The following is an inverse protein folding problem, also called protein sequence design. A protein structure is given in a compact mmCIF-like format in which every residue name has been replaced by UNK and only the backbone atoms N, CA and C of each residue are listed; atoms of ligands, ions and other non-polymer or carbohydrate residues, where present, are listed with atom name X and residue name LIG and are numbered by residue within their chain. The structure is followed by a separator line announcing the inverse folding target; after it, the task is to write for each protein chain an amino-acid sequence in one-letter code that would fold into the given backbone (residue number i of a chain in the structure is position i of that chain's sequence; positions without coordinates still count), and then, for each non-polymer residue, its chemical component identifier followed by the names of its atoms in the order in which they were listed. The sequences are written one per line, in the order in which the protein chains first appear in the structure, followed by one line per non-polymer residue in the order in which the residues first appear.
data_IF_266955030868
#
_entry.id   IF_266955030868
#
_cell.length_a   1.000
_cell.length_b   1.000
_cell.length_c   1.000
_cell.angle_alpha   90.00
_cell.angle_beta   90.00
_cell.angle_gamma   90.00
#
_symmetry.space_group_name_H-M   'P 1'
#
loop_
_entity.id
_entity.type
_entity.pdbx_description
1 polymer ?
#
# COMPACT_ATOMS: atom_id res chain seq x y z
N UNK A 1 -27.70 -11.96 19.33
CA UNK A 1 -26.52 -11.59 19.34
C UNK A 1 -25.81 -10.64 18.72
N UNK A 2 -25.64 -8.97 18.36
CA UNK A 2 -25.15 -8.68 17.68
C UNK A 2 -23.91 -8.52 17.61
N UNK A 3 -23.40 -9.18 16.57
CA UNK A 3 -21.79 -9.78 16.49
C UNK A 3 -20.87 -8.09 16.41
N UNK A 4 -19.73 -8.08 16.99
CA UNK A 4 -18.92 -7.15 17.33
C UNK A 4 -18.17 -6.58 15.92
N UNK A 5 -18.38 -5.07 15.76
CA UNK A 5 -18.22 -4.90 14.65
C UNK A 5 -16.75 -5.32 13.83
N UNK A 6 -16.79 -5.69 12.42
CA UNK A 6 -15.11 -6.19 12.14
C UNK A 6 -14.20 -4.54 12.37
N UNK A 7 -13.44 -5.25 12.97
CA UNK A 7 -12.02 -4.04 13.02
C UNK A 7 -11.12 -3.76 11.78
N UNK A 8 -10.79 -2.90 11.28
CA UNK A 8 -10.05 -2.80 9.82
C UNK A 8 -8.35 -2.18 10.29
N UNK A 9 -7.68 -2.81 9.13
CA UNK A 9 -6.46 -2.39 9.28
C UNK A 9 -6.21 -1.53 7.83
N UNK A 10 -5.66 -0.82 8.08
CA UNK A 10 -5.25 0.42 7.11
C UNK A 10 -3.90 0.13 6.34
N UNK A 11 -4.03 -0.61 5.32
CA UNK A 11 -3.28 -1.10 4.55
C UNK A 11 -2.16 0.05 3.77
N UNK A 12 -2.49 1.52 3.46
CA UNK A 12 -1.89 2.30 3.58
C UNK A 12 -2.06 3.48 3.44
N UNK A 13 -1.38 4.07 4.59
CA UNK A 13 -1.84 5.51 5.29
C UNK A 13 -0.07 6.26 5.00
N UNK A 14 -0.37 7.52 5.09
CA UNK A 14 0.84 8.53 4.58
C UNK A 14 1.18 10.01 5.74
N UNK A 15 1.74 9.06 7.23
CA UNK A 15 1.95 10.04 8.00
C UNK A 15 3.28 10.82 8.03
N UNK A 16 3.20 12.03 8.09
CA UNK A 16 4.82 12.66 7.82
C UNK A 16 5.28 13.39 8.99
N UNK A 17 6.72 13.09 9.09
CA UNK A 17 7.34 14.24 10.67
C UNK A 17 7.20 15.23 10.62
N UNK A 18 6.94 16.09 9.48
CA UNK A 18 6.66 17.44 9.69
C UNK A 18 5.33 17.54 9.99
N UNK A 19 4.12 16.79 10.11
CA UNK A 19 2.65 16.83 10.01
C UNK A 19 1.45 17.37 8.69
N UNK A 20 2.03 17.75 7.65
CA UNK A 20 1.51 18.38 6.71
C UNK A 20 1.92 17.95 5.77
N UNK A 21 0.63 17.73 5.04
CA UNK A 21 0.43 17.10 3.02
C UNK A 21 0.17 18.27 2.20
N UNK A 22 0.99 18.21 1.36
CA UNK A 22 1.44 19.52 0.56
C UNK A 22 1.17 18.93 -0.69
N UNK A 23 0.31 19.69 -1.41
CA UNK A 23 -0.25 20.90 -1.80
C UNK A 23 -1.71 21.37 -0.96
N UNK A 24 -2.55 20.02 -0.28
CA UNK A 24 -3.90 20.64 -0.21
C UNK A 24 -4.14 21.07 1.14
N UNK A 25 -2.81 20.97 2.14
CA UNK A 25 -3.08 21.34 3.30
C UNK A 25 -3.47 20.53 4.48
N UNK A 26 -3.56 19.30 4.46
CA UNK A 26 -4.23 18.03 5.33
C UNK A 26 -3.40 18.08 6.53
N UNK A 27 -3.56 17.80 7.49
CA UNK A 27 -2.75 17.47 8.52
C UNK A 27 -2.71 15.76 8.40
N UNK A 28 -1.20 15.76 8.38
CA UNK A 28 -1.30 14.10 7.93
C UNK A 28 0.02 13.51 9.41
N UNK A 29 -0.34 14.36 10.83
CA UNK A 29 0.54 14.47 11.78
C UNK A 29 0.54 12.59 12.32
N UNK A 30 1.31 12.25 12.84
CA UNK A 30 1.15 10.86 13.28
C UNK A 30 0.36 11.01 14.85
N UNK A 31 0.17 11.58 15.28
CA UNK A 31 -0.94 12.04 16.76
C UNK A 31 -1.97 11.89 16.17
N UNK A 32 -2.79 12.91 14.37
CA UNK A 32 -3.52 12.88 13.62
C UNK A 32 -4.38 11.09 13.44
N UNK A 33 -2.99 10.77 12.22
CA UNK A 33 -3.81 8.89 12.51
C UNK A 33 -3.65 8.23 13.36
N UNK A 34 -3.11 8.28 14.42
CA UNK A 34 -3.89 7.58 15.64
C UNK A 34 -4.72 8.17 16.60
N UNK A 35 -5.44 8.97 16.11
CA UNK A 35 -6.63 9.50 16.88
C UNK A 35 -7.99 9.20 15.91
N UNK A 36 -7.47 8.88 14.49
CA UNK A 36 -8.38 8.56 13.39
C UNK A 36 -8.39 6.82 13.76
N UNK A 37 -7.32 6.12 13.87
CA UNK A 37 -7.26 4.88 13.95
C UNK A 37 -8.16 4.37 15.12
N UNK A 38 -8.24 4.97 16.62
CA UNK A 38 -9.13 4.99 17.62
C UNK A 38 -10.51 5.13 17.34
N UNK A 39 -10.44 6.73 16.84
CA UNK A 39 -12.34 7.00 16.81
C UNK A 39 -12.59 5.87 15.79
N UNK A 40 -12.38 5.43 14.95
CA UNK A 40 -13.16 4.59 13.42
C UNK A 40 -12.97 3.14 13.48
N UNK A 41 -11.82 2.63 15.13
CA UNK A 41 -12.30 1.27 15.42
C UNK A 41 -11.29 0.46 14.33
N UNK A 42 -10.17 1.01 13.86
CA UNK A 42 -8.68 0.23 13.23
C UNK A 42 -8.05 0.06 14.49
N UNK A 43 -7.65 -1.04 13.95
CA UNK A 43 -6.41 -2.28 14.76
C UNK A 43 -5.57 -1.57 14.31
N UNK A 44 -5.14 -1.22 13.24
CA UNK A 44 -3.50 -0.89 13.28
C UNK A 44 -2.87 -0.23 11.62
N UNK A 45 -2.42 0.29 11.04
CA UNK A 45 -2.38 1.01 10.13
C UNK A 45 -0.53 0.51 9.63
N UNK A 46 -0.37 0.32 8.32
CA UNK A 46 0.75 0.76 7.55
C UNK A 46 0.75 2.40 7.72
N UNK A 47 2.22 2.16 8.41
CA UNK A 47 3.07 4.12 8.34
C UNK A 47 3.74 4.28 6.97
N UNK A 48 3.56 4.49 5.90
CA UNK A 48 4.06 4.66 4.54
C UNK A 48 4.72 5.63 4.36
N UNK A 49 6.14 5.70 4.45
CA UNK A 49 6.91 6.38 3.98
C UNK A 49 7.11 7.40 2.81
N UNK A 50 7.07 8.22 2.73
CA UNK A 50 7.57 9.20 0.88
C UNK A 50 8.92 9.72 0.78
N UNK A 51 9.63 8.79 -0.13
CA UNK A 51 10.88 9.32 -0.48
C UNK A 51 10.98 10.70 -1.62
N UNK A 52 11.72 11.39 -1.11
CA UNK A 52 11.42 13.19 -1.84
C UNK A 52 10.62 13.77 -0.96
N UNK A 53 9.60 13.80 -0.08
CA UNK A 53 9.45 14.57 0.97
C UNK A 53 10.44 14.94 1.95
N UNK A 54 10.52 16.39 1.66
CA UNK A 54 11.55 17.43 2.55
C UNK A 54 11.54 17.13 3.47
N UNK A 55 10.83 16.61 4.53
CA UNK A 55 10.88 16.22 5.67
C UNK A 55 11.40 14.76 6.22
N UNK A 56 11.16 14.09 4.75
CA UNK A 56 10.89 12.55 5.02
C UNK A 56 12.92 11.61 5.64
N UNK A 57 12.58 11.29 6.84
CA UNK A 57 14.29 11.00 7.19
C UNK A 57 14.18 9.37 7.58
N UNK A 58 14.26 8.00 7.17
CA UNK A 58 14.34 6.97 8.03
C UNK A 58 14.51 6.74 9.29
N UNK A 59 15.30 6.95 9.75
CA UNK A 59 15.39 7.45 11.38
C UNK A 59 14.10 7.93 12.01
N UNK A 60 13.83 9.50 11.94
CA UNK A 60 13.03 9.95 12.45
C UNK A 60 11.65 9.30 11.88
N UNK A 61 11.21 9.17 11.05
CA UNK A 61 9.83 7.95 10.50
C UNK A 61 9.87 7.11 11.68
N UNK A 62 10.91 6.00 11.92
CA UNK A 62 10.62 4.86 12.23
C UNK A 62 10.20 5.28 14.15
N UNK A 63 11.09 6.34 14.25
CA UNK A 63 10.96 6.45 15.77
C UNK A 63 9.67 7.27 16.40
N UNK A 64 8.78 8.30 15.24
CA UNK A 64 7.45 8.01 15.48
C UNK A 64 6.62 6.92 15.48
N UNK A 65 7.06 6.04 14.07
CA UNK A 65 6.18 4.93 14.38
C UNK A 65 5.87 4.14 15.49
N UNK A 66 7.43 3.49 16.69
CA UNK A 66 7.84 3.29 17.58
C UNK A 66 6.81 3.82 19.09
N UNK A 67 6.57 5.15 18.71
CA UNK A 67 6.01 5.36 19.73
C UNK A 67 4.52 5.02 19.78
N UNK A 68 3.73 4.25 18.45
CA UNK A 68 2.54 3.57 18.43
C UNK A 68 2.40 2.25 17.68
N UNK A 69 1.82 1.78 19.15
CA UNK A 69 2.22 -0.04 18.73
C UNK A 69 1.06 -0.59 18.07
N UNK A 70 0.33 0.13 17.44
CA UNK A 70 -0.12 -0.10 16.03
C UNK A 70 0.11 -0.10 14.84
N UNK A 71 1.04 0.97 14.58
CA UNK A 71 1.83 1.18 13.42
C UNK A 71 2.63 0.41 12.86
N UNK A 72 2.83 -0.07 11.41
CA UNK A 72 3.75 -0.61 10.97
C UNK A 72 4.40 -0.05 10.00
N UNK A 73 5.94 -0.01 10.40
CA UNK A 73 6.49 1.13 9.35
C UNK A 73 6.80 0.87 7.90
N UNK A 74 6.71 1.56 7.22
CA UNK A 74 6.82 1.07 5.71
C UNK A 74 7.62 1.79 5.11
N UNK A 75 9.30 1.67 4.65
CA UNK A 75 10.23 3.13 4.72
C UNK A 75 9.89 3.27 2.81
N UNK A 76 9.91 5.01 2.49
CA UNK A 76 9.70 5.18 1.27
C UNK A 76 11.37 4.82 1.35
N UNK A 77 11.17 4.41 -0.26
CA UNK A 77 12.80 3.76 -0.66
C UNK A 77 12.89 4.33 -2.25
N UNK A 78 13.70 4.74 -2.60
CA UNK A 78 14.19 5.13 -4.04
C UNK A 78 15.94 4.69 -3.95
N UNK A 79 16.11 4.07 -5.42
CA UNK A 79 17.52 3.27 -5.73
C UNK A 79 18.23 3.67 -6.79
N UNK A 80 18.84 5.07 -5.78
CA UNK A 80 19.75 5.59 -6.68
C UNK A 80 21.11 5.30 -6.95
N UNK A 81 21.75 4.09 -6.42
CA UNK A 81 22.88 3.69 -6.67
C UNK A 81 22.76 2.36 -6.55
N UNK A 82 22.95 1.53 -8.04
CA UNK A 82 22.91 -0.01 -8.20
C UNK A 82 23.65 -0.66 -7.56
N UNK A 83 25.01 -0.37 -6.87
CA UNK A 83 25.74 -0.92 -5.88
C UNK A 83 25.38 -1.40 -4.48
N UNK A 84 24.68 -0.23 -3.85
CA UNK A 84 24.76 0.24 -2.60
C UNK A 84 22.89 -0.47 -2.66
N UNK A 85 21.91 -1.12 -2.75
CA UNK A 85 21.02 -1.43 -3.15
C UNK A 85 20.90 -2.76 -1.46
N UNK A 86 21.82 -3.56 -1.72
CA UNK A 86 21.62 -4.56 -0.98
C UNK A 86 21.74 -4.44 0.52
N UNK A 87 22.66 -3.09 0.50
CA UNK A 87 23.59 -2.76 1.66
C UNK A 87 22.28 -1.88 2.12
N UNK A 88 21.59 -0.86 1.96
CA UNK A 88 20.01 -0.22 2.22
C UNK A 88 19.32 -0.70 2.72
N UNK A 89 18.77 -1.77 1.84
CA UNK A 89 17.41 -2.74 2.24
C UNK A 89 18.29 -3.46 3.42
N UNK A 90 18.95 -3.55 3.61
CA UNK A 90 19.34 -4.69 4.78
C UNK A 90 19.31 -3.51 6.31
N UNK A 91 19.99 -2.11 5.68
CA UNK A 91 19.81 -1.34 6.59
C UNK A 91 18.68 -0.43 7.66
N UNK A 92 17.83 -0.48 6.30
CA UNK A 92 15.69 -0.20 6.62
C UNK A 92 15.70 -1.40 7.61
N UNK A 93 15.54 -2.66 6.88
CA UNK A 93 14.68 -3.75 7.91
C UNK A 93 16.14 -4.19 9.26
N UNK A 94 17.31 -3.45 8.93
CA UNK A 94 17.91 -3.15 10.67
C UNK A 94 16.88 -2.24 11.37
N UNK A 95 17.18 -1.18 10.83
CA UNK A 95 15.89 0.06 11.54
C UNK A 95 14.63 -0.36 12.04
N UNK A 96 14.19 -1.85 11.89
CA UNK A 96 12.85 -2.06 12.52
C UNK A 96 11.79 -2.10 11.27
N UNK A 97 11.76 -1.64 9.81
CA UNK A 97 11.16 -1.20 9.09
C UNK A 97 10.55 -2.98 8.36
N UNK A 98 9.27 -3.03 7.92
CA UNK A 98 9.00 -4.21 8.01
C UNK A 98 8.33 -4.25 6.23
N UNK A 99 9.16 -3.61 5.32
CA UNK A 99 8.70 -3.40 4.01
C UNK A 99 9.06 -2.20 3.58
N UNK A 100 9.39 -1.96 2.04
CA UNK A 100 10.04 -0.83 1.81
C UNK A 100 8.60 0.33 0.55
N UNK A 101 8.58 0.95 0.32
CA UNK A 101 7.83 1.73 -0.69
C UNK A 101 8.61 2.18 -1.70
N UNK A 102 7.70 1.75 -3.22
CA UNK A 102 8.17 2.32 -4.35
C UNK A 102 7.21 2.91 -5.16
N UNK A 103 7.75 4.45 -5.43
CA UNK A 103 6.96 5.00 -6.24
C UNK A 103 7.52 5.78 -7.10
N UNK A 104 7.11 4.95 -8.46
CA UNK A 104 7.80 5.27 -9.70
C UNK A 104 7.26 6.64 -10.27
N UNK A 105 6.52 7.59 -10.19
CA UNK A 105 6.22 8.77 -10.37
C UNK A 105 7.25 9.95 -10.09
N UNK A 106 7.47 9.63 -8.90
CA UNK A 106 7.59 10.34 -8.14
C UNK A 106 8.92 9.79 -6.88
N UNK A 107 10.26 9.85 -7.09
CA UNK A 107 11.13 10.83 -8.36
C UNK A 107 11.05 9.53 -9.45
N UNK A 108 10.95 10.31 -10.42
CA UNK A 108 10.66 9.19 -11.89
C UNK A 108 11.89 8.08 -11.99
N UNK A 109 11.05 7.01 -12.34
CA UNK A 109 11.89 5.76 -12.43
C UNK A 109 10.96 5.11 -13.21
N UNK A 110 11.68 4.45 -14.50
CA UNK A 110 10.61 3.76 -15.12
C UNK A 110 10.87 1.97 -14.34
N UNK A 111 9.52 1.65 -14.59
CA UNK A 111 9.56 0.30 -14.16
C UNK A 111 10.74 -0.99 -14.60
N UNK A 112 10.89 -0.51 -16.18
CA UNK A 112 12.17 -1.84 -16.79
C UNK A 112 13.73 -0.99 -16.47
N UNK A 113 13.91 -0.38 -15.21
CA UNK A 113 15.10 0.42 -14.79
C UNK A 113 15.77 -0.93 -14.06
N UNK A 114 17.08 -1.12 -14.75
CA UNK A 114 17.48 -2.16 -14.28
C UNK A 114 18.10 -2.44 -12.35
N UNK A 115 17.87 -0.80 -11.84
CA UNK A 115 17.90 -0.60 -10.48
C UNK A 115 16.35 -1.30 -9.86
N UNK A 116 15.49 -1.14 -10.47
CA UNK A 116 14.28 -1.74 -9.83
C UNK A 116 14.47 -3.43 -9.66
N UNK A 117 14.72 -3.62 -11.08
CA UNK A 117 15.20 -5.43 -10.78
C UNK A 117 16.31 -6.16 -9.86
N UNK A 118 17.19 -5.16 -9.38
CA UNK A 118 18.03 -5.72 -8.18
C UNK A 118 17.27 -4.99 -7.18
N UNK A 119 16.71 -4.08 -6.96
CA UNK A 119 15.92 -3.64 -5.65
C UNK A 119 14.46 -4.59 -5.26
N UNK A 120 14.18 -5.44 -6.08
CA UNK A 120 13.01 -6.42 -6.43
C UNK A 120 13.90 -7.84 -5.36
N UNK A 121 15.19 -8.19 -6.61
CA UNK A 121 15.91 -9.12 -6.07
C UNK A 121 16.29 -9.40 -4.45
N UNK A 122 16.88 -8.19 -4.64
CA UNK A 122 17.15 -7.90 -2.99
C UNK A 122 16.36 -8.22 -1.64
N UNK A 123 14.91 -7.25 -2.19
CA UNK A 123 13.66 -7.31 -1.25
C UNK A 123 13.53 -9.44 -1.38
N UNK A 124 13.59 -9.87 -2.01
CA UNK A 124 12.93 -11.39 -2.32
C UNK A 124 14.20 -11.81 -1.32
N UNK A 125 15.68 -11.75 -1.22
CA UNK A 125 16.26 -12.41 -0.89
C UNK A 125 16.21 -12.24 0.71
N UNK A 126 15.60 -10.99 1.46
CA UNK A 126 15.66 -10.22 3.12
C UNK A 126 14.42 -10.30 3.44
N UNK A 127 13.09 -11.01 2.20
CA UNK A 127 11.89 -11.53 2.87
C UNK A 127 11.08 -10.11 3.35
N UNK A 128 11.69 -8.65 2.32
CA UNK A 128 11.06 -7.48 2.55
C UNK A 128 10.02 -7.07 1.59
N UNK A 129 9.17 -6.97 2.28
CA UNK A 129 7.74 -6.89 1.55
C UNK A 129 7.70 -5.17 0.48
N UNK A 130 7.73 -5.49 -0.91
CA UNK A 130 7.44 -3.71 -1.60
C UNK A 130 5.85 -3.28 -1.64
N UNK A 131 6.03 -2.00 -1.34
CA UNK A 131 4.91 -1.54 -1.50
C UNK A 131 4.87 -0.92 -2.97
N UNK A 132 4.67 -1.15 -3.44
CA UNK A 132 4.36 -0.27 -5.26
C UNK A 132 3.30 0.49 -5.97
N UNK A 133 3.69 1.46 -6.05
CA UNK A 133 2.88 2.81 -6.50
C UNK A 133 1.79 2.11 -7.67
N UNK A 134 0.60 1.92 -7.66
CA UNK A 134 0.19 1.83 -9.12
C UNK A 134 -0.50 2.54 -9.75
N UNK A 135 -0.46 3.58 -9.13
CA UNK A 135 -1.51 4.84 -9.73
C UNK A 135 -0.32 5.60 -10.40
N UNK A 136 -0.44 5.76 -12.20
CA UNK A 136 0.34 6.09 -12.66
C UNK A 136 -0.41 7.38 -13.40
N UNK A 137 -1.88 8.20 -13.50
CA UNK A 137 -2.77 8.83 -14.38
C UNK A 137 -2.45 10.10 -13.34
N UNK A 138 -1.50 10.83 -13.04
CA UNK A 138 -1.55 11.54 -12.18
C UNK A 138 -1.55 12.96 -13.01
N UNK A 139 -1.34 12.91 -14.04
CA UNK A 139 -0.53 13.80 -14.94
C UNK A 139 -0.07 13.66 -15.98
N UNK A 140 -0.59 14.42 -17.37
CA UNK A 140 0.54 14.47 -18.54
C UNK A 140 1.91 13.96 -18.62
N UNK A 141 2.67 15.06 -17.81
CA UNK A 141 4.22 14.51 -17.38
C UNK A 141 4.34 12.95 -16.99
N UNK A 142 3.63 12.92 -16.37
CA UNK A 142 3.77 11.16 -15.53
C UNK A 142 2.64 10.03 -16.22
N UNK A 143 2.27 10.23 -17.02
CA UNK A 143 1.80 9.42 -18.16
C UNK A 143 2.54 8.51 -18.68
N UNK A 144 2.32 7.28 -18.67
CA UNK A 144 3.41 6.01 -18.42
C UNK A 144 3.47 6.02 -20.24
N UNK A 145 4.35 6.17 -21.07
CA UNK A 145 4.30 5.63 -22.61
C UNK A 145 4.42 4.07 -22.96
N UNK A 146 4.39 2.86 -22.04
CA UNK A 146 4.25 2.04 -22.16
C UNK A 146 3.11 1.03 -21.03
N UNK A 147 2.46 0.06 -21.34
CA UNK A 147 1.81 -0.80 -20.79
C UNK A 147 2.32 -0.60 -18.84
N UNK A 148 1.83 0.10 -17.71
CA UNK A 148 2.63 -0.62 -16.63
C UNK A 148 2.36 -1.82 -16.38
N UNK A 149 1.27 -2.34 -16.42
CA UNK A 149 0.79 -3.69 -16.45
C UNK A 149 2.47 -5.27 -16.54
N UNK A 150 2.12 -5.04 -17.93
CA UNK A 150 3.71 -5.79 -18.54
C UNK A 150 4.39 -5.42 -18.14
N UNK A 151 5.67 -4.09 -18.12
CA UNK A 151 6.70 -4.00 -17.35
C UNK A 151 6.37 -4.59 -15.83
N UNK A 152 5.60 -4.20 -15.42
CA UNK A 152 5.50 -5.02 -13.41
C UNK A 152 5.83 -6.21 -13.78
N UNK A 153 5.12 -7.20 -14.70
CA UNK A 153 4.70 -8.87 -14.82
C UNK A 153 6.31 -9.09 -15.52
N UNK A 154 7.05 -8.45 -16.34
CA UNK A 154 8.18 -8.91 -16.50
C UNK A 154 9.05 -8.84 -15.57
N UNK A 155 8.95 -7.25 -14.61
CA UNK A 155 10.11 -7.47 -13.08
C UNK A 155 9.82 -8.40 -12.38
N UNK A 156 8.17 -8.48 -12.04
CA UNK A 156 7.92 -9.92 -11.00
C UNK A 156 8.69 -11.58 -11.65
N UNK A 157 9.32 -11.69 -13.01
CA UNK A 157 9.52 -12.55 -13.48
C UNK A 157 10.86 -12.56 -13.21
N UNK A 158 11.80 -11.48 -13.27
CA UNK A 158 13.16 -11.32 -12.76
C UNK A 158 13.30 -11.61 -11.44
N UNK A 159 12.11 -11.06 -10.76
CA UNK A 159 12.64 -11.24 -9.22
C UNK A 159 11.36 -12.17 -8.69
N UNK A 160 11.91 -13.84 -8.69
CA UNK A 160 10.85 -14.72 -8.00
C UNK A 160 10.89 -14.52 -6.63
N UNK A 161 9.58 -14.71 -5.97
CA UNK A 161 9.80 -14.78 -4.90
C UNK A 161 9.65 -13.47 -4.19
N UNK A 162 9.99 -12.07 -5.21
CA UNK A 162 9.39 -10.88 -4.42
C UNK A 162 7.73 -10.63 -3.56
N UNK A 163 7.86 -10.40 -2.58
CA UNK A 163 6.56 -10.15 -1.95
C UNK A 163 5.82 -8.85 -2.25
N UNK A 164 4.89 -8.58 -3.14
CA UNK A 164 4.37 -7.22 -3.70
C UNK A 164 3.30 -6.90 -3.40
N UNK A 165 2.75 -5.95 -2.77
CA UNK A 165 1.77 -4.90 -2.36
C UNK A 165 1.80 -3.95 -3.28
N UNK A 166 0.45 -4.03 -4.47
CA UNK A 166 0.07 -3.50 -5.57
C UNK A 166 -0.87 -2.13 -5.33
N UNK A 167 0.04 -1.41 -4.50
CA UNK A 167 -0.82 -0.34 -4.14
C UNK A 167 -1.82 0.88 -4.97
N UNK A 168 -3.18 0.90 -5.15
CA UNK A 168 -3.88 1.55 -5.37
C UNK A 168 -4.67 0.25 -6.57
N UNK A 169 -4.20 -0.74 -6.44
CA UNK A 169 -4.59 -2.08 -7.38
C UNK A 169 -4.84 -1.73 -8.96
N UNK A 170 -3.89 -0.43 -9.52
CA UNK A 170 -4.03 -0.44 -10.80
C UNK A 170 -4.79 0.58 -11.51
N UNK A 171 -5.51 1.29 -10.51
CA UNK A 171 -6.61 2.39 -10.61
C UNK A 171 -7.53 1.91 -11.34
N UNK A 172 -8.14 2.17 -12.27
CA UNK A 172 -8.63 1.91 -13.54
C UNK A 172 -9.03 1.08 -14.14
N UNK A 173 -7.32 0.20 -14.18
CA UNK A 173 -7.37 -1.21 -14.51
C UNK A 173 -7.52 -1.97 -13.40
N UNK A 174 -8.18 -1.66 -12.70
CA UNK A 174 -8.50 -2.90 -11.69
C UNK A 174 -8.39 -4.43 -11.89
N UNK A 175 -9.51 -4.55 -12.42
CA UNK A 175 -9.71 -6.13 -13.00
C UNK A 175 -8.42 -6.54 -13.59
N UNK A 176 -7.67 -5.76 -14.54
CA UNK A 176 -6.47 -6.22 -14.85
C UNK A 176 -5.14 -6.82 -14.07
N UNK A 177 -5.18 -6.33 -12.86
CA UNK A 177 -4.00 -6.11 -11.95
C UNK A 177 -4.47 -6.98 -10.90
N UNK A 178 -6.17 -7.55 -10.75
CA UNK A 178 -6.27 -8.69 -10.17
C UNK A 178 -6.27 -9.72 -11.08
N UNK A 179 -5.97 -10.08 -12.07
CA UNK A 179 -5.72 -11.06 -12.74
C UNK A 179 -4.07 -11.11 -13.13
N UNK A 180 -3.25 -10.43 -12.82
CA UNK A 180 -1.74 -10.62 -12.22
C UNK A 180 -1.68 -11.35 -10.90
N UNK A 181 -2.35 -10.53 -9.68
CA UNK A 181 -2.79 -11.50 -8.47
C UNK A 181 -3.01 -12.53 -8.40
N UNK A 182 -4.34 -12.77 -9.60
CA UNK A 182 -4.79 -14.43 -9.12
C UNK A 182 -3.86 -15.53 -9.16
N UNK A 183 -2.66 -15.30 -9.58
CA UNK A 183 -2.02 -16.56 -9.64
C UNK A 183 -0.54 -16.34 -9.03
N UNK A 184 -0.48 -15.42 -8.69
CA UNK A 184 1.34 -15.40 -7.64
C UNK A 184 0.56 -14.86 -6.36
N UNK A 185 1.46 -16.32 -5.56
CA UNK A 185 0.79 -16.46 -4.37
C UNK A 185 1.70 -15.38 -3.85
N UNK A 186 2.49 -14.70 -3.91
CA UNK A 186 3.52 -13.35 -3.45
C UNK A 186 2.73 -11.70 -4.10
N UNK A 187 1.76 -11.91 -4.58
CA UNK A 187 1.37 -10.45 -4.96
C UNK A 187 -0.01 -10.38 -3.98
N UNK A 188 -0.24 -9.51 -3.12
CA UNK A 188 -1.56 -8.86 -2.58
C UNK A 188 -1.73 -7.63 -3.29
N UNK A 189 -3.27 -7.18 -3.59
CA UNK A 189 -4.22 -5.57 -4.02
C UNK A 189 -4.66 -5.07 -3.36
N UNK A 190 -4.02 -3.94 -3.02
CA UNK A 190 -4.23 -2.93 -2.23
C UNK A 190 -5.29 -2.15 -3.13
N UNK A 191 -6.48 -1.68 -2.35
CA UNK A 191 -7.60 -0.89 -2.87
C UNK A 191 -7.81 0.33 -2.22
N UNK A 192 -6.47 1.12 -1.53
CA UNK A 192 -6.63 2.51 -1.22
C UNK A 192 -6.62 3.72 -2.40
N UNK A 193 -7.30 4.91 -1.79
CA UNK A 193 -7.65 5.74 -2.97
C UNK A 193 -8.93 4.82 -3.90
N UNK A 194 -8.81 4.06 -4.88
CA UNK A 194 -9.49 3.64 -5.56
C UNK A 194 -10.62 3.40 -5.36
N UNK A 195 -11.08 2.39 -3.68
CA UNK A 195 -11.78 2.48 -3.50
C UNK A 195 -12.74 3.04 -3.01
N UNK A 196 -12.41 4.69 -2.86
CA UNK A 196 -12.88 5.91 -2.86
C UNK A 196 -13.13 6.66 -3.77
N UNK A 197 -12.15 6.88 -4.96
CA UNK A 197 -12.29 7.95 -6.10
C UNK A 197 -13.22 7.45 -6.91
N UNK A 198 -13.65 6.18 -7.18
CA UNK A 198 -14.56 5.96 -8.25
C UNK A 198 -16.13 5.38 -7.60
N UNK A 199 -16.30 6.00 -6.72
CA UNK A 199 -17.41 5.59 -6.29
C UNK A 199 -18.62 6.38 -7.04
N UNK A 200 -20.03 5.48 -7.78
CA UNK A 200 -20.59 5.21 -8.36
C UNK A 200 -20.25 5.46 -9.91
N UNK A 201 -18.63 4.85 -9.94
CA UNK A 201 -18.59 4.33 -11.50
C UNK A 201 -19.03 3.02 -11.75
N UNK A 202 -18.76 1.97 -13.14
CA UNK A 202 -18.58 0.71 -13.65
C UNK A 202 -17.35 0.16 -12.42
N UNK A 203 -16.61 0.44 -11.61
CA UNK A 203 -15.46 0.40 -11.30
C UNK A 203 -16.68 -0.19 -9.51
N UNK A 204 -17.47 0.37 -9.26
CA UNK A 204 -18.14 -0.18 -7.92
C UNK A 204 -18.54 -1.98 -8.08
N UNK A 205 -19.08 -2.12 -9.57
CA UNK A 205 -19.35 -3.81 -9.78
C UNK A 205 -18.16 -4.58 -9.75
N UNK A 206 -16.82 -3.79 -10.30
CA UNK A 206 -15.55 -4.17 -9.93
C UNK A 206 -15.05 -4.95 -8.80
N UNK A 207 -15.41 -3.70 -7.87
CA UNK A 207 -14.91 -4.06 -6.28
C UNK A 207 -15.80 -5.03 -5.35
N UNK A 208 -16.66 -5.39 -6.22
CA UNK A 208 -17.81 -5.99 -5.83
C UNK A 208 -17.70 -7.08 -5.83
N UNK A 209 -17.42 -7.44 -7.17
CA UNK A 209 -16.91 -8.51 -7.15
C UNK A 209 -15.75 -8.90 -6.73
N UNK A 210 -14.83 -8.50 -6.80
CA UNK A 210 -13.63 -8.32 -5.83
C UNK A 210 -13.65 -9.20 -4.35
N UNK A 211 -14.87 -8.35 -3.68
CA UNK A 211 -15.02 -8.63 -2.31
C UNK A 211 -15.55 -9.76 -2.48
N UNK A 212 -16.16 -10.36 -3.24
CA UNK A 212 -16.82 -11.39 -3.22
C UNK A 212 -16.26 -13.13 -4.15
N UNK A 213 -15.14 -12.59 -4.61
CA UNK A 213 -14.40 -13.78 -5.45
C UNK A 213 -12.77 -13.63 -5.16
N UNK A 214 -12.43 -12.63 -4.64
CA UNK A 214 -10.62 -12.41 -4.21
C UNK A 214 -10.73 -12.11 -2.80
N UNK A 215 -11.50 -12.18 -2.02
CA UNK A 215 -11.36 -11.95 -0.81
C UNK A 215 -10.26 -12.43 -0.22
N UNK A 216 -9.31 -13.00 -0.72
CA UNK A 216 -7.80 -13.77 -0.04
C UNK A 216 -6.81 -12.72 -0.89
N UNK A 217 -6.80 -12.32 -1.71
CA UNK A 217 -6.09 -11.50 -2.11
C UNK A 217 -5.99 -9.83 -2.51
N UNK A 218 -6.92 -9.30 -2.01
CA UNK A 218 -7.41 -7.75 -1.58
C UNK A 218 -7.16 -7.50 -0.20
N UNK A 219 -6.79 -6.28 -0.05
CA UNK A 219 -6.74 -5.21 1.32
C UNK A 219 -7.47 -4.17 0.78
N UNK A 220 -7.43 -3.36 1.56
CA UNK A 220 -7.53 -2.01 1.96
C UNK A 220 -7.20 -0.59 2.55
N UNK A 221 -7.13 0.57 2.05
CA UNK A 221 -6.44 1.38 2.98
C UNK A 221 -6.88 2.50 2.76
N UNK A 222 -7.08 3.40 3.81
CA UNK A 222 -7.23 4.75 3.49
C UNK A 222 -6.36 6.27 2.30
N UNK A 223 -5.19 5.83 2.15
CA UNK A 223 -4.43 7.08 1.91
C UNK A 223 -4.35 7.93 1.97
N UNK A 224 -4.37 7.72 3.65
CA UNK A 224 -4.40 8.96 4.87
C UNK A 224 -3.33 10.00 4.23
N UNK A 225 -3.51 11.55 3.82
CA UNK A 225 -4.63 12.12 4.74
C UNK A 225 -5.69 12.45 3.36
N UNK A 226 -5.36 11.70 2.19
CA UNK A 226 -6.64 11.90 1.05
C UNK A 226 -7.74 11.47 1.26
N UNK A 227 -8.27 9.92 1.89
CA UNK A 227 -9.31 9.90 3.05
C UNK A 227 -9.24 10.13 3.97
N UNK A 228 -10.75 10.23 4.40
CA UNK A 228 -10.42 10.06 6.07
C UNK A 228 -11.23 8.26 6.18
N UNK A 229 -10.21 8.16 7.51
CA UNK A 229 -10.79 6.33 8.10
C UNK A 229 -12.32 6.04 8.11
N UNK A 230 -13.28 7.24 8.67
CA UNK A 230 -14.49 7.23 8.61
C UNK A 230 -15.38 6.80 7.04
N UNK A 231 -15.09 7.58 6.27
CA UNK A 231 -15.64 7.41 5.50
C UNK A 231 -15.02 5.90 4.46
N UNK A 232 -13.70 5.42 4.39
CA UNK A 232 -13.62 4.31 4.01
C UNK A 232 -13.96 3.25 5.05
N UNK A 233 -14.24 3.22 5.93
CA UNK A 233 -14.96 2.21 7.21
C UNK A 233 -16.51 2.44 6.61
N UNK A 234 -17.55 3.26 6.51
CA UNK A 234 -18.59 3.36 6.54
C UNK A 234 -18.58 2.84 4.86
N UNK A 235 -18.04 2.63 3.60
CA UNK A 235 -18.02 2.10 2.47
C UNK A 235 -17.60 0.72 2.74
N UNK A 236 -16.37 0.42 3.51
CA UNK A 236 -16.22 -1.05 3.89
C UNK A 236 -17.99 -2.05 4.37
N UNK A 237 -18.06 -1.42 5.20
CA UNK A 237 -19.40 -1.74 5.42
C UNK A 237 -20.65 -2.08 4.35
N UNK A 238 -20.64 -0.88 3.38
CA UNK A 238 -21.69 -0.95 2.34
C UNK A 238 -21.27 -2.44 1.53
N UNK A 239 -19.62 -2.36 1.19
CA UNK A 239 -19.15 -3.05 0.15
C UNK A 239 -19.68 -4.42 0.54
N UNK A 240 -19.10 -4.91 2.28
CA UNK A 240 -19.00 -5.92 2.45
C UNK A 240 -20.58 -6.32 2.92
N UNK A 241 -21.72 -5.97 2.51
CA UNK A 241 -23.12 -6.27 3.36
C UNK A 241 -23.25 -7.38 2.41
N UNK A 242 -23.55 -8.50 3.19
CA UNK A 242 -23.97 -9.95 2.38
C UNK A 242 -22.87 -10.90 1.96
N UNK A 243 -22.10 -10.35 2.62
CA UNK A 243 -20.43 -11.22 2.69
C UNK A 243 -20.75 -12.32 3.87
N UNK A 244 -20.21 -13.34 3.81
CA UNK A 244 -19.57 -13.93 5.27
C UNK A 244 -18.48 -13.00 5.44
N UNK A 245 -18.73 -13.40 7.42
CA UNK A 245 -18.17 -12.70 8.02
C UNK A 245 -16.25 -12.60 7.73
N UNK A 246 -15.97 -14.01 7.90
CA UNK A 246 -14.21 -14.42 7.06
C UNK A 246 -14.34 -13.74 5.65
N UNK A 247 -14.86 -14.09 4.62
CA UNK A 247 -14.30 -13.11 3.56
C UNK A 247 -14.20 -11.72 4.14
N UNK A 248 -14.82 -10.95 4.34
CA UNK A 248 -14.96 -9.15 5.26
C UNK A 248 -13.46 -9.10 6.08
N UNK A 249 -13.60 -10.53 6.94
CA UNK A 249 -12.65 -10.35 7.95
C UNK A 249 -10.84 -10.62 7.11
N UNK A 250 -11.16 -11.44 5.93
CA UNK A 250 -10.15 -11.38 5.26
C UNK A 250 -9.60 -10.08 4.48
N UNK A 251 -10.67 -9.43 3.79
CA UNK A 251 -10.04 -8.06 3.54
C UNK A 251 -10.09 -7.31 4.35
N UNK A 252 -10.51 -6.84 5.97
CA UNK A 252 -10.63 -6.35 6.50
C UNK A 252 -8.93 -5.94 6.93
N UNK A 253 -8.20 -6.54 7.46
CA UNK A 253 -7.10 -6.62 8.04
C UNK A 253 -6.22 -8.23 7.83
N UNK A 254 -6.63 -9.50 7.45
CA UNK A 254 -6.25 -10.65 7.87
C UNK A 254 -5.18 -11.00 6.70
N UNK A 255 -5.65 -10.82 5.39
CA UNK A 255 -4.92 -10.52 4.02
C UNK A 255 -3.31 -9.74 4.08
N UNK A 256 -3.81 -8.09 4.59
CA UNK A 256 -2.60 -7.61 4.98
C UNK A 256 -1.81 -7.90 6.09
N UNK A 257 -2.08 -8.53 7.10
CA UNK A 257 -1.49 -8.54 8.27
C UNK A 257 -0.23 -10.41 7.99
N UNK A 258 -1.47 -10.88 7.68
CA UNK A 258 -0.40 -12.21 7.04
C UNK A 258 0.65 -12.04 5.67
N UNK A 259 0.02 -10.46 4.77
CA UNK A 259 1.25 -10.07 3.70
C UNK A 259 2.51 -9.62 4.73
N UNK A 260 2.49 -8.73 5.94
CA UNK A 260 3.26 -8.71 6.73
C UNK A 260 4.07 -9.47 7.93
N UNK A 261 3.73 -10.85 7.93
CA UNK A 261 4.73 -11.64 8.84
C UNK A 261 5.98 -11.94 7.80
N UNK A 262 7.04 -12.67 8.50
CA UNK A 262 8.19 -12.58 8.06
C UNK A 262 7.96 -14.07 7.32
#
# INVERSE_FOLDING_TARGET
MKSDPIQLFDANSHPTVAGGWMPKNLDSSFKKLSSELTKNHYRGACAVGVWGLESYAHRAFVELCRQNANLVPIAGYFPENASAIGGELKAIQKMGYRGIKIHPRDPRIELRDPRLVKTFQAAARLDLPIFLCTYFHSGAASYPVNEPLYDIAALLQKAPGARVLLVHGGDVNLLRYAELVRFNPHLLLDLSMTFMKYQGSSLDLDIRFLFERFDRRICIGTDFPEYTHHDVRKRFVEMSRGLVRGKAENIAFQNIEDFLKP
#
